data_IF_343966992615
#
_entry.id   IF_343966992615
#
_cell.length_a   1.000
_cell.length_b   1.000
_cell.length_c   1.000
_cell.angle_alpha   90.00
_cell.angle_beta   90.00
_cell.angle_gamma   90.00
#
_symmetry.space_group_name_H-M   'P 1'
#
loop_
_entity.id
_entity.type
_entity.pdbx_description
1 polymer ?
#
# COMPACT_ATOMS: atom_id res chain seq x y z
N UNK A 1 6.49 17.38 -15.26
CA UNK A 1 4.93 17.11 -14.73
C UNK A 1 5.29 15.98 -13.81
N UNK A 2 4.85 16.80 -12.56
CA UNK A 2 4.82 16.16 -11.40
C UNK A 2 3.78 15.40 -10.73
N UNK A 3 3.85 14.14 -11.22
CA UNK A 3 2.90 13.35 -10.92
C UNK A 3 2.51 12.79 -9.67
N UNK A 4 1.40 13.74 -9.06
CA UNK A 4 1.02 13.71 -7.69
C UNK A 4 0.55 12.67 -7.25
N UNK A 5 0.87 11.37 -7.07
CA UNK A 5 0.28 10.51 -6.81
C UNK A 5 -0.94 10.43 -5.22
N UNK A 6 -1.64 11.29 -5.92
CA UNK A 6 -3.16 11.12 -4.61
C UNK A 6 -4.17 9.84 -4.40
N UNK A 7 -3.97 9.18 -3.22
CA UNK A 7 -4.75 8.41 -2.81
C UNK A 7 -6.00 8.56 -2.67
N UNK A 8 -7.07 7.98 -3.20
CA UNK A 8 -8.16 8.66 -2.75
C UNK A 8 -8.49 8.76 -1.48
N UNK A 9 -9.78 9.12 -0.88
CA UNK A 9 -10.15 9.21 0.67
C UNK A 9 -10.46 7.93 1.25
N UNK A 10 -11.46 7.36 0.59
CA UNK A 10 -11.65 5.79 0.91
C UNK A 10 -11.61 4.32 -0.23
N UNK A 11 -12.23 3.70 0.24
CA UNK A 11 -12.22 2.71 -1.37
C UNK A 11 -11.28 1.21 -0.89
N UNK A 12 -10.98 1.17 -2.40
CA UNK A 12 -9.58 -0.46 -2.36
C UNK A 12 -8.68 0.85 -3.85
N UNK A 13 -7.58 0.01 -3.44
CA UNK A 13 -6.65 0.09 -4.95
C UNK A 13 -6.15 -0.91 -5.20
N UNK A 14 -5.41 -1.28 -6.16
CA UNK A 14 -4.95 -2.52 -6.90
C UNK A 14 -2.99 -2.01 -6.44
N UNK A 15 -2.42 -3.11 -6.96
CA UNK A 15 -1.22 -3.15 -6.67
C UNK A 15 -0.29 -2.11 -7.52
N UNK A 16 -0.33 -2.03 -8.79
CA UNK A 16 -0.14 -0.55 -9.40
C UNK A 16 0.22 0.67 -9.01
N UNK A 17 -1.02 0.74 -7.91
CA UNK A 17 -0.96 2.09 -7.34
C UNK A 17 -0.24 2.24 -6.71
N UNK A 18 -0.84 1.47 -5.73
CA UNK A 18 0.16 1.13 -4.46
C UNK A 18 1.65 1.29 -4.57
N UNK A 19 2.24 0.34 -5.59
CA UNK A 19 3.45 0.71 -6.00
C UNK A 19 4.17 2.16 -6.63
N UNK A 20 3.09 2.79 -6.58
CA UNK A 20 3.49 4.38 -7.28
C UNK A 20 3.71 4.85 -5.89
N UNK A 21 3.28 4.36 -4.93
CA UNK A 21 2.72 5.66 -3.62
C UNK A 21 3.88 4.41 -2.75
N UNK A 22 4.30 3.58 -2.83
CA UNK A 22 5.71 2.78 -2.80
C UNK A 22 6.47 2.43 -3.01
N UNK A 23 7.64 3.21 -3.61
CA UNK A 23 8.36 2.67 -4.67
C UNK A 23 9.04 1.20 -4.91
N UNK A 24 8.66 0.63 -4.75
CA UNK A 24 9.47 -0.89 -4.14
C UNK A 24 8.73 -1.96 -4.89
N UNK A 25 9.58 -2.90 -5.62
CA UNK A 25 9.62 -4.20 -6.94
C UNK A 25 8.43 -4.62 -6.01
N UNK A 26 7.06 -5.04 -6.92
CA UNK A 26 6.22 -6.25 -6.66
C UNK A 26 6.61 -7.84 -5.72
N UNK A 27 7.35 -8.09 -5.66
CA UNK A 27 7.95 -9.07 -5.23
C UNK A 27 8.00 -8.98 -3.75
N UNK A 28 9.02 -8.02 -2.93
CA UNK A 28 9.34 -7.56 -2.06
C UNK A 28 7.56 -6.68 -1.40
N UNK A 29 6.82 -6.43 -2.07
CA UNK A 29 5.55 -5.90 -1.86
C UNK A 29 5.09 -7.17 -0.63
N UNK A 30 4.85 -8.22 -1.78
CA UNK A 30 4.39 -9.72 -1.80
C UNK A 30 4.96 -10.20 -0.35
N UNK A 31 6.44 -10.64 -0.62
CA UNK A 31 7.09 -10.76 0.61
C UNK A 31 6.68 -9.87 2.37
N UNK A 32 6.97 -8.73 2.03
CA UNK A 32 6.03 -7.93 3.08
C UNK A 32 4.99 -8.32 3.56
N UNK A 33 4.02 -8.82 2.60
CA UNK A 33 2.81 -9.25 2.84
C UNK A 33 2.77 -10.55 3.45
N UNK A 34 3.24 -11.66 3.20
CA UNK A 34 3.85 -12.36 3.82
C UNK A 34 4.39 -12.70 5.34
N UNK A 35 5.11 -11.80 5.30
CA UNK A 35 5.74 -11.55 6.27
C UNK A 35 5.18 -10.29 7.71
N UNK A 36 3.67 -10.21 7.29
CA UNK A 36 3.18 -9.48 8.00
C UNK A 36 3.54 -7.74 8.29
N UNK A 37 4.08 -7.27 7.34
CA UNK A 37 4.59 -5.66 7.31
C UNK A 37 3.85 -5.38 6.96
N UNK A 38 3.29 -5.49 5.58
CA UNK A 38 2.56 -4.83 4.71
C UNK A 38 1.02 -5.58 5.25
N UNK A 39 -0.56 -4.50 4.68
CA UNK A 39 -1.85 -4.94 4.71
C UNK A 39 -1.78 -6.12 3.95
N UNK A 40 -2.50 -7.38 4.59
CA UNK A 40 -3.02 -8.12 3.79
C UNK A 40 -4.06 -7.90 2.90
N UNK A 41 -3.74 -8.48 1.34
CA UNK A 41 -4.95 -8.10 0.20
C UNK A 41 -6.08 -8.97 0.97
N UNK A 42 -7.32 -7.98 0.11
CA UNK A 42 -8.47 -8.31 0.06
C UNK A 42 -9.23 -8.45 -1.25
N UNK A 43 -9.94 -9.70 -1.13
CA UNK A 43 -10.12 -10.47 -2.80
C UNK A 43 -11.91 -10.04 -2.92
N UNK A 44 -11.84 -8.75 -4.02
CA UNK A 44 -13.30 -8.06 -4.32
C UNK A 44 -13.79 -9.34 -5.47
N UNK A 45 -13.28 -10.63 -6.29
CA UNK A 45 -13.86 -11.27 -6.88
C UNK A 45 -12.40 -12.07 -7.39
N UNK A 46 -12.99 -13.06 -8.39
CA UNK A 46 -12.32 -14.31 -8.47
C UNK A 46 -10.63 -13.94 -9.60
N UNK A 47 -10.37 -13.08 -10.04
CA UNK A 47 -9.19 -12.10 -10.04
C UNK A 47 -8.93 -10.48 -9.80
N UNK A 48 -9.83 -10.24 -8.67
CA UNK A 48 -9.87 -9.28 -8.51
C UNK A 48 -8.86 -9.28 -6.70
N UNK A 49 -7.49 -8.73 -6.39
CA UNK A 49 -7.15 -8.36 -5.64
C UNK A 49 -6.85 -6.64 -5.33
N UNK A 50 -7.06 -6.47 -4.11
CA UNK A 50 -7.16 -4.90 -3.61
C UNK A 50 -6.68 -4.59 -1.97
N UNK A 51 -6.27 -3.57 -1.88
CA UNK A 51 -6.29 -3.19 -0.69
C UNK A 51 -7.02 -1.86 -0.33
N UNK A 52 -7.56 -2.08 1.02
CA UNK A 52 -8.01 -0.50 1.52
C UNK A 52 -7.18 0.48 1.80
N UNK A 53 -7.71 1.80 1.24
CA UNK A 53 -6.60 2.87 1.18
C UNK A 53 -6.29 3.20 2.81
N UNK A 54 -7.59 3.22 3.43
CA UNK A 54 -7.31 3.13 5.12
C UNK A 54 -5.70 2.79 5.48
N UNK A 55 -5.78 1.48 5.08
CA UNK A 55 -4.66 0.46 5.77
C UNK A 55 -3.37 1.10 5.32
N UNK A 56 -3.31 1.19 3.89
CA UNK A 56 -2.17 1.89 2.90
C UNK A 56 -1.96 3.17 3.82
N UNK A 57 -2.54 3.95 4.12
CA UNK A 57 -2.83 5.79 4.89
C UNK A 57 -1.86 4.98 6.42
N UNK A 58 -2.49 4.13 7.20
CA UNK A 58 -2.24 4.08 8.01
C UNK A 58 -0.05 3.51 7.97
N UNK A 59 -0.25 2.19 7.13
CA UNK A 59 0.80 2.19 7.13
C UNK A 59 2.19 3.23 6.47
N UNK A 60 1.77 3.71 5.83
CA UNK A 60 2.58 5.32 5.55
C UNK A 60 2.69 6.27 6.58
N UNK A 61 1.70 6.37 7.65
CA UNK A 61 1.91 6.82 8.95
C UNK A 61 2.93 6.20 9.42
N UNK A 62 2.95 5.18 9.73
CA UNK A 62 3.88 4.17 10.78
C UNK A 62 5.01 4.30 10.09
N UNK A 63 5.29 4.74 8.88
CA UNK A 63 7.00 4.79 8.64
C UNK A 63 7.29 6.12 9.10
N UNK A 64 6.28 7.46 8.47
CA UNK A 64 6.69 8.82 8.81
C UNK A 64 6.86 9.14 10.59
N UNK A 65 6.02 8.35 11.51
CA UNK A 65 6.60 8.03 12.74
C UNK A 65 7.77 7.41 13.48
N UNK A 66 8.41 6.14 12.42
CA UNK A 66 9.29 5.27 12.77
C UNK A 66 10.76 6.74 12.38
N UNK A 67 9.92 7.20 11.13
CA UNK A 67 11.58 8.22 11.08
C UNK A 67 11.47 9.59 11.66
N UNK A 68 10.09 9.51 12.29
CA UNK A 68 10.19 10.74 13.24
C UNK A 68 11.05 10.50 15.12
N UNK A 69 11.46 9.02 14.91
CA UNK A 69 12.02 8.48 16.23
C UNK A 69 13.77 8.36 15.91
N UNK A 70 14.10 8.72 14.91
CA UNK A 70 15.51 8.46 14.10
C UNK A 70 16.04 9.56 13.41
#
# INVERSE_FOLDING_TARGET
MSDQISLPLTGYIRLPAILKVFPIGRSTWWLGVRQGRFPAPVKLGPRTTAWRVEDIRSLLAKYDEQKASA
#
